data_IF_224510444547
#
_entry.id   IF_224510444547
#
_cell.length_a   1.000
_cell.length_b   1.000
_cell.length_c   1.000
_cell.angle_alpha   90.00
_cell.angle_beta   90.00
_cell.angle_gamma   90.00
#
_symmetry.space_group_name_H-M   'P 1'
#
loop_
_entity.id
_entity.type
_entity.pdbx_description
1 polymer ?
#
# COMPACT_ATOMS: atom_id res chain seq x y z
N UNK A 1 -2.42 40.89 3.37
CA UNK A 1 -1.67 39.83 3.96
C UNK A 1 -2.86 39.25 4.96
N UNK A 2 -3.18 37.90 5.15
CA UNK A 2 -3.96 37.61 6.24
C UNK A 2 -3.42 36.37 6.64
N UNK A 3 -2.91 36.75 7.92
CA UNK A 3 -2.88 35.41 8.78
C UNK A 3 -3.95 34.76 9.41
N UNK A 4 -4.44 33.69 8.70
CA UNK A 4 -5.04 32.65 9.14
C UNK A 4 -4.64 32.26 9.87
N UNK A 5 -5.76 33.05 11.67
CA UNK A 5 -5.73 32.47 12.97
C UNK A 5 -6.43 30.85 12.70
N UNK A 6 -5.56 29.66 12.85
CA UNK A 6 -5.53 28.70 12.96
C UNK A 6 -6.81 28.55 14.26
N UNK A 7 -7.99 28.58 14.88
CA UNK A 7 -8.77 28.53 15.41
C UNK A 7 -8.33 27.30 16.40
N UNK A 8 -8.15 27.79 17.83
CA UNK A 8 -7.27 26.13 18.09
C UNK A 8 -8.58 24.64 18.61
N UNK A 9 -9.59 25.53 18.51
CA UNK A 9 -10.94 24.06 18.36
C UNK A 9 -11.11 23.07 17.24
N UNK A 10 -10.37 23.58 16.14
CA UNK A 10 -10.22 23.11 14.73
C UNK A 10 -9.25 21.84 14.62
N UNK A 11 -7.81 22.21 15.62
CA UNK A 11 -7.14 21.40 15.79
C UNK A 11 -7.34 20.12 16.88
N UNK A 12 -8.10 20.02 17.83
CA UNK A 12 -8.76 19.58 18.88
C UNK A 12 -9.33 18.68 17.99
N UNK A 13 -10.19 19.26 17.50
CA UNK A 13 -11.19 18.25 16.84
C UNK A 13 -10.37 17.42 15.70
N UNK A 14 -9.64 17.94 15.00
CA UNK A 14 -8.74 16.73 14.12
C UNK A 14 -8.40 15.77 15.05
N UNK A 15 -7.48 16.54 16.03
CA UNK A 15 -7.13 15.62 16.84
C UNK A 15 -8.03 14.27 17.48
N UNK A 16 -9.73 14.29 17.43
CA UNK A 16 -10.26 13.67 18.29
C UNK A 16 -10.58 12.63 16.96
N UNK A 17 -11.08 13.19 16.11
CA UNK A 17 -10.98 12.33 14.87
C UNK A 17 -10.10 11.59 14.80
N UNK A 18 -8.81 11.48 14.73
CA UNK A 18 -7.68 11.12 14.35
C UNK A 18 -7.61 9.61 15.44
N UNK A 19 -7.80 9.93 16.56
CA UNK A 19 -8.09 8.94 17.48
C UNK A 19 -8.62 8.15 17.49
N UNK A 20 -10.10 8.41 17.65
CA UNK A 20 -11.01 7.71 16.95
C UNK A 20 -10.73 6.72 15.88
N UNK A 21 -10.17 7.30 14.54
CA UNK A 21 -9.72 6.53 13.48
C UNK A 21 -8.62 5.62 13.78
N UNK A 22 -8.05 6.02 14.33
CA UNK A 22 -6.70 5.15 15.19
C UNK A 22 -6.94 3.85 15.94
N UNK A 23 -8.23 3.97 17.18
CA UNK A 23 -8.86 3.07 17.60
C UNK A 23 -9.35 1.71 16.82
N UNK A 24 -9.96 2.14 15.30
CA UNK A 24 -11.26 1.67 14.88
C UNK A 24 -10.25 0.72 13.58
N UNK A 25 -8.45 1.49 13.29
CA UNK A 25 -7.54 0.78 12.97
C UNK A 25 -6.78 -0.38 13.59
N UNK A 26 -7.12 0.02 15.31
CA UNK A 26 -6.28 -1.00 16.11
C UNK A 26 -7.27 -2.29 16.43
N UNK A 27 -8.32 -2.27 16.05
CA UNK A 27 -9.77 -3.00 16.10
C UNK A 27 -9.42 -4.18 14.79
N UNK A 28 -8.69 -3.67 13.86
CA UNK A 28 -8.81 -4.16 12.41
C UNK A 28 -7.46 -4.96 12.74
N UNK A 29 -6.48 -4.39 13.66
CA UNK A 29 -5.04 -5.05 13.99
C UNK A 29 -5.39 -6.58 14.67
N UNK A 30 -6.46 -6.34 15.86
CA UNK A 30 -6.76 -7.31 16.83
C UNK A 30 -7.55 -8.26 15.78
N UNK A 31 -8.13 -8.17 15.11
CA UNK A 31 -9.42 -8.61 14.00
C UNK A 31 -8.27 -9.53 13.06
N UNK A 32 -7.44 -9.23 12.50
CA UNK A 32 -6.38 -9.40 11.61
C UNK A 32 -5.93 -10.47 12.96
N UNK A 33 -4.78 -10.33 13.42
CA UNK A 33 -4.42 -11.17 14.75
C UNK A 33 -5.01 -12.58 15.05
N UNK A 34 -6.66 -12.38 15.18
CA UNK A 34 -6.97 -14.07 15.54
C UNK A 34 -7.43 -14.30 14.73
N UNK A 35 -7.57 -13.79 13.39
CA UNK A 35 -8.30 -14.74 11.62
C UNK A 35 -6.75 -15.01 11.26
N UNK A 36 -5.44 -14.41 11.53
CA UNK A 36 -5.00 -15.22 11.36
C UNK A 36 -4.63 -17.15 12.29
N UNK A 37 -5.32 -17.08 13.23
CA UNK A 37 -5.52 -18.70 13.41
C UNK A 37 -6.85 -19.65 12.52
N UNK A 38 -7.55 -19.07 12.12
CA UNK A 38 -8.57 -19.49 11.01
C UNK A 38 -8.51 -18.92 9.10
N UNK A 39 -7.88 -20.23 9.05
CA UNK A 39 -7.76 -19.96 7.86
C UNK A 39 -9.49 -20.68 6.50
N UNK A 40 -9.50 -19.94 5.64
CA UNK A 40 -9.52 -20.33 4.01
C UNK A 40 -10.23 -19.59 3.34
N UNK A 41 -11.15 -19.26 3.42
CA UNK A 41 -12.27 -18.66 2.54
C UNK A 41 -12.27 -17.05 2.41
N UNK A 42 -11.40 -16.42 3.17
CA UNK A 42 -11.09 -14.83 2.44
C UNK A 42 -10.12 -14.27 2.26
N UNK A 43 -9.17 -15.61 1.77
CA UNK A 43 -8.55 -14.88 1.28
C UNK A 43 -8.83 -14.17 -0.18
N UNK A 44 -9.53 -14.41 -1.01
CA UNK A 44 -9.67 -13.41 -2.34
C UNK A 44 -10.26 -12.03 -2.17
N UNK A 45 -11.06 -11.63 -0.95
CA UNK A 45 -11.19 -9.57 -0.54
C UNK A 45 -9.76 -9.33 -0.37
N UNK A 46 -8.90 -10.01 0.06
CA UNK A 46 -7.03 -9.83 0.78
C UNK A 46 -6.47 -9.27 -0.69
N UNK A 47 -6.77 -9.20 -1.90
CA UNK A 47 -6.34 -9.00 -3.28
C UNK A 47 -7.28 -8.09 -4.04
N UNK A 48 -8.12 -8.05 -3.66
CA UNK A 48 -9.38 -6.45 -4.38
C UNK A 48 -8.58 -5.40 -4.21
N UNK A 49 -8.20 -4.97 -5.10
CA UNK A 49 -7.67 -3.50 -5.19
C UNK A 49 -8.07 -2.49 -4.33
N UNK A 50 -9.67 -2.00 -3.83
CA UNK A 50 -10.06 -1.51 -3.38
C UNK A 50 -10.41 -2.23 -1.98
N UNK A 51 -9.81 -2.91 -0.84
CA UNK A 51 -10.57 -3.27 0.30
C UNK A 51 -11.78 -1.98 0.76
N UNK A 52 -12.79 -2.90 1.50
CA UNK A 52 -13.88 -1.76 1.85
C UNK A 52 -13.62 -0.65 2.80
N UNK A 53 -12.07 -1.15 4.14
CA UNK A 53 -12.13 -0.37 4.55
C UNK A 53 -11.28 0.66 4.04
N UNK A 54 -11.21 0.94 2.96
CA UNK A 54 -9.72 1.67 1.86
C UNK A 54 -9.77 3.00 2.15
N UNK A 55 -11.28 3.51 1.81
CA UNK A 55 -11.41 4.88 1.66
C UNK A 55 -11.32 5.67 3.28
N UNK A 56 -11.89 4.72 4.18
CA UNK A 56 -11.62 5.37 5.68
C UNK A 56 -10.40 5.35 6.14
N UNK A 57 -9.52 4.28 5.89
CA UNK A 57 -7.83 4.67 5.98
C UNK A 57 -7.27 5.51 5.12
N UNK A 58 -7.41 6.31 3.74
CA UNK A 58 -7.07 6.67 3.33
C UNK A 58 -7.42 8.34 3.83
N UNK A 59 -8.79 8.56 4.21
CA UNK A 59 -9.58 9.88 4.97
C UNK A 59 -8.37 9.90 5.81
N UNK A 60 -7.98 8.86 6.80
CA UNK A 60 -7.52 9.17 8.12
C UNK A 60 -5.97 9.27 8.17
N UNK A 61 -5.59 9.45 7.25
CA UNK A 61 -4.24 9.56 6.32
C UNK A 61 -3.93 11.07 6.19
N UNK A 62 -5.13 11.42 5.64
CA UNK A 62 -5.23 12.97 5.28
C UNK A 62 -5.83 13.65 6.29
N UNK A 63 -6.19 13.78 7.56
CA UNK A 63 -6.14 14.07 8.69
C UNK A 63 -4.47 13.55 9.48
N UNK A 64 -3.98 12.57 9.43
CA UNK A 64 -2.62 12.48 10.14
C UNK A 64 -1.46 13.85 9.57
N UNK A 65 -1.84 13.93 8.27
CA UNK A 65 -1.17 14.19 6.83
C UNK A 65 -1.18 16.29 7.53
N UNK A 66 -2.49 16.24 8.13
CA UNK A 66 -3.05 18.02 8.43
C UNK A 66 -2.45 18.01 10.02
N UNK A 67 -1.95 17.27 11.13
CA UNK A 67 -1.81 17.24 12.02
C UNK A 67 -0.26 17.60 12.23
N UNK A 68 0.49 16.56 11.46
CA UNK A 68 1.70 16.27 11.28
C UNK A 68 2.33 15.54 11.56
N UNK A 69 3.82 15.34 11.72
CA UNK A 69 4.34 14.21 11.55
C UNK A 69 4.44 13.35 12.59
N UNK A 70 4.34 13.41 13.73
CA UNK A 70 3.96 12.71 15.13
C UNK A 70 2.93 11.88 14.81
N UNK A 71 1.67 12.22 14.47
CA UNK A 71 0.42 11.43 14.35
C UNK A 71 0.30 10.69 12.70
N UNK A 72 1.10 11.42 11.87
CA UNK A 72 1.41 10.87 10.43
C UNK A 72 2.39 9.66 10.97
N UNK A 73 3.66 9.46 11.77
CA UNK A 73 4.23 8.60 12.36
C UNK A 73 3.62 7.08 13.08
N UNK A 74 2.50 7.42 14.00
CA UNK A 74 1.49 6.61 14.60
C UNK A 74 0.91 6.13 13.61
N UNK A 75 0.05 6.90 12.34
CA UNK A 75 -0.93 6.10 11.26
C UNK A 75 0.28 5.10 10.58
N UNK A 76 1.61 5.82 10.17
CA UNK A 76 1.97 4.64 9.34
C UNK A 76 2.45 3.48 9.86
N UNK A 77 2.53 3.70 11.43
CA UNK A 77 3.26 2.56 12.12
C UNK A 77 2.08 1.62 12.17
N UNK A 78 0.67 1.75 12.74
CA UNK A 78 -0.15 0.96 12.39
C UNK A 78 -0.28 0.38 11.59
N UNK A 79 -0.93 1.34 10.46
CA UNK A 79 -0.78 1.08 8.89
C UNK A 79 -0.49 -0.20 8.90
N UNK A 80 1.30 -0.32 8.61
CA UNK A 80 2.05 -1.03 8.04
C UNK A 80 1.92 -2.32 8.84
N UNK A 81 1.46 -2.38 10.07
CA UNK A 81 1.41 -3.49 11.18
C UNK A 81 0.05 -4.15 10.50
N UNK A 82 -1.43 -3.50 10.37
CA UNK A 82 -2.68 -4.04 10.11
C UNK A 82 -2.90 -4.26 9.01
N UNK A 83 -2.23 -3.61 7.77
CA UNK A 83 -3.01 -3.78 6.52
C UNK A 83 -1.50 -4.69 5.76
N UNK A 84 -2.56 -5.75 4.64
CA UNK A 84 -2.09 -6.46 3.87
C UNK A 84 -2.13 -6.27 2.81
N UNK A 85 -3.38 -5.26 2.35
CA UNK A 85 -3.30 -5.26 1.10
C UNK A 85 -2.36 -4.56 0.38
N UNK A 86 -1.78 -4.57 -0.77
CA UNK A 86 -0.56 -4.16 -1.70
C UNK A 86 -1.10 -2.73 -1.98
N UNK A 87 -2.68 -2.74 -2.68
CA UNK A 87 -3.06 -1.64 -3.44
C UNK A 87 -3.24 -0.34 -2.61
N UNK A 88 -3.50 -0.55 -1.28
CA UNK A 88 -4.10 0.50 -0.58
C UNK A 88 -2.47 0.55 0.11
N UNK A 89 -1.44 0.05 0.58
CA UNK A 89 -0.15 0.28 0.79
C UNK A 89 0.56 1.31 0.10
N UNK A 90 -0.07 0.97 -1.57
CA UNK A 90 0.64 1.95 -2.29
C UNK A 90 0.52 3.08 -2.45
N UNK A 91 -1.36 2.93 -2.55
CA UNK A 91 -2.17 4.27 -2.37
C UNK A 91 -1.52 5.25 -1.28
N UNK A 92 -1.68 4.68 -0.08
CA UNK A 92 -0.85 5.80 0.55
C UNK A 92 0.21 6.27 0.76
N UNK A 93 1.12 5.43 0.24
CA UNK A 93 2.70 5.89 0.46
C UNK A 93 2.85 7.17 -1.45
N UNK A 94 1.52 6.64 -1.91
CA UNK A 94 1.92 7.82 -3.24
C UNK A 94 0.69 9.26 -2.80
N UNK A 95 0.05 8.69 -1.65
CA UNK A 95 -0.49 10.37 -1.51
C UNK A 95 0.74 11.03 -0.51
N UNK A 96 1.21 10.56 0.71
CA UNK A 96 2.21 10.98 1.46
C UNK A 96 3.09 11.72 0.52
N UNK A 97 3.41 11.26 -0.60
CA UNK A 97 4.26 11.45 -1.83
C UNK A 97 4.03 13.09 -2.20
N UNK A 98 2.57 12.89 -3.45
CA UNK A 98 1.96 14.13 -3.90
C UNK A 98 1.64 15.22 -2.69
N UNK A 99 1.42 14.91 -1.25
CA UNK A 99 1.66 15.98 -0.31
C UNK A 99 3.04 16.60 -0.08
N UNK A 100 3.56 15.52 -0.24
CA UNK A 100 5.74 16.38 0.11
C UNK A 100 5.68 17.37 -1.59
N UNK A 101 5.42 17.16 -2.63
CA UNK A 101 5.14 17.37 -3.98
C UNK A 101 4.47 18.86 -4.07
N UNK A 102 3.50 18.89 -3.22
CA UNK A 102 2.42 20.11 -3.65
C UNK A 102 3.09 20.94 -2.10
N UNK A 103 3.68 21.03 -1.68
CA UNK A 103 4.18 21.88 -0.54
C UNK A 103 4.73 23.62 -1.08
N UNK A 104 4.49 24.36 -1.29
CA UNK A 104 4.80 25.27 -2.03
C UNK A 104 6.00 26.13 -1.11
N UNK A 105 6.35 26.04 0.45
CA UNK A 105 7.38 26.69 1.94
C UNK A 105 8.14 25.47 1.71
N UNK A 106 9.01 25.05 0.71
CA UNK A 106 10.22 25.07 0.63
C UNK A 106 11.31 23.63 1.56
N UNK A 107 10.41 23.07 2.03
CA UNK A 107 11.68 21.51 2.40
C UNK A 107 11.08 20.56 1.54
N UNK A 108 12.78 20.29 0.74
CA UNK A 108 12.87 19.81 -0.40
C UNK A 108 12.04 18.54 0.20
N UNK A 109 11.24 18.63 -1.61
CA UNK A 109 10.14 17.41 -1.69
C UNK A 109 10.33 16.52 -1.56
N UNK A 110 11.80 15.72 -1.49
CA UNK A 110 12.07 14.83 -0.85
C UNK A 110 12.69 13.97 0.41
N UNK A 111 11.99 15.12 1.25
CA UNK A 111 12.21 14.70 2.28
C UNK A 111 10.99 14.08 3.06
N UNK A 112 9.86 14.05 3.39
CA UNK A 112 9.34 12.96 4.03
C UNK A 112 9.33 12.03 2.89
N UNK A 113 9.95 11.58 2.48
CA UNK A 113 9.80 10.05 1.73
C UNK A 113 11.07 9.44 2.22
N UNK A 114 12.31 10.43 2.65
CA UNK A 114 13.22 9.77 3.88
C UNK A 114 13.06 9.54 4.82
N UNK A 115 11.81 9.84 5.19
CA UNK A 115 11.52 9.79 6.85
C UNK A 115 11.33 7.97 7.15
N UNK A 116 11.84 7.37 8.10
CA UNK A 116 12.10 6.01 8.17
C UNK A 116 10.95 5.40 8.75
N UNK A 117 9.83 5.87 8.79
CA UNK A 117 8.73 5.26 8.69
C UNK A 117 7.77 4.92 7.41
N UNK A 118 8.49 5.98 6.47
CA UNK A 118 7.59 6.20 5.37
C UNK A 118 8.15 5.15 4.19
N UNK A 119 9.47 4.83 4.68
CA UNK A 119 10.38 3.92 4.58
C UNK A 119 10.05 2.19 4.63
N UNK A 120 9.44 2.26 6.06
CA UNK A 120 9.06 1.12 6.48
C UNK A 120 8.16 0.62 5.51
N UNK A 121 6.87 1.54 5.34
CA UNK A 121 5.55 1.35 4.71
C UNK A 121 5.77 0.87 3.09
N UNK A 122 6.73 1.91 2.76
CA UNK A 122 7.26 1.38 0.93
C UNK A 122 7.77 -0.24 1.13
N UNK A 123 9.00 -0.29 2.12
CA UNK A 123 9.00 -1.77 1.93
C UNK A 123 8.25 -3.08 2.39
N UNK A 124 7.36 -2.34 3.25
CA UNK A 124 6.11 -3.12 3.83
C UNK A 124 5.04 -3.76 2.26
N UNK A 125 5.03 -2.45 1.51
CA UNK A 125 4.10 -2.62 -0.12
C UNK A 125 4.70 -3.33 -0.71
N UNK A 126 6.14 -3.73 -1.40
CA UNK A 126 6.97 -4.22 -2.31
C UNK A 126 6.90 -5.55 -1.64
N UNK A 127 6.70 -6.21 -0.21
CA UNK A 127 6.56 -7.13 0.66
C UNK A 127 5.47 -8.02 0.07
N UNK A 128 4.51 -7.11 0.27
CA UNK A 128 2.94 -7.43 0.12
C UNK A 128 2.98 -8.22 -1.68
N UNK A 129 3.28 -7.18 -2.04
CA UNK A 129 3.21 -7.26 -3.71
C UNK A 129 3.84 -9.02 -4.35
N UNK A 130 5.38 -8.83 -3.19
CA UNK A 130 5.89 -10.22 -3.80
C UNK A 130 5.06 -11.46 -2.96
N UNK A 131 4.50 -11.14 -2.10
CA UNK A 131 3.56 -12.33 -1.07
C UNK A 131 2.47 -12.48 -1.68
N UNK A 132 1.75 -11.58 -2.59
CA UNK A 132 0.63 -11.82 -3.21
C UNK A 132 1.09 -12.91 -4.97
N UNK A 133 2.10 -12.25 -5.29
CA UNK A 133 2.54 -13.03 -6.49
C UNK A 133 3.25 -13.77 -6.42
N UNK A 134 3.77 -14.80 -5.33
CA UNK A 134 3.94 -16.05 -4.73
C UNK A 134 2.53 -16.47 -4.58
N UNK A 135 1.84 -16.33 -3.81
CA UNK A 135 0.37 -16.81 -3.47
C UNK A 135 -0.16 -16.96 -4.84
N UNK A 136 -0.27 -16.28 -5.71
CA UNK A 136 -1.23 -16.49 -6.54
C UNK A 136 -0.69 -17.41 -7.71
N UNK A 137 0.60 -17.74 -7.80
CA UNK A 137 1.02 -18.33 -8.50
C UNK A 137 1.42 -19.53 -8.27
N UNK A 138 1.49 -20.17 -6.90
CA UNK A 138 1.07 -21.23 -6.20
C UNK A 138 -0.54 -21.73 -6.36
N UNK A 139 -1.22 -21.13 -6.67
CA UNK A 139 -2.66 -21.56 -6.78
C UNK A 139 -3.47 -21.56 -8.00
N UNK A 140 -2.63 -20.57 -9.09
CA UNK A 140 -2.86 -20.47 -10.51
C UNK A 140 -3.62 -21.87 -11.12
N UNK A 141 -4.78 -21.47 -11.60
CA UNK A 141 -5.41 -22.90 -11.97
C UNK A 141 -6.68 -22.62 -13.02
N UNK A 142 -6.92 -21.16 -13.47
CA UNK A 142 -7.89 -21.09 -14.51
C UNK A 142 -7.49 -19.72 -15.10
N UNK A 143 -7.73 -19.96 -16.49
CA UNK A 143 -7.13 -18.52 -17.04
C UNK A 143 -7.49 -17.02 -16.78
N UNK A 144 -8.76 -17.00 -15.69
CA UNK A 144 -8.68 -15.80 -15.37
C UNK A 144 -7.77 -15.12 -14.16
N UNK A 145 -7.26 -16.21 -13.84
CA UNK A 145 -6.09 -16.43 -12.64
C UNK A 145 -4.93 -15.51 -13.30
N UNK A 146 -4.66 -15.86 -14.46
CA UNK A 146 -3.88 -15.41 -15.23
C UNK A 146 -3.83 -13.68 -15.99
N UNK A 147 -4.79 -13.46 -16.16
CA UNK A 147 -5.40 -12.33 -16.40
C UNK A 147 -5.10 -11.61 -14.80
N UNK A 148 -5.76 -11.37 -13.59
CA UNK A 148 -5.49 -11.24 -12.47
C UNK A 148 -3.90 -11.24 -11.92
N UNK A 149 -3.19 -11.98 -12.37
CA UNK A 149 -1.59 -12.32 -12.30
C UNK A 149 -1.23 -10.99 -13.13
N UNK A 150 -1.25 -10.70 -14.37
CA UNK A 150 -0.94 -9.75 -15.33
C UNK A 150 -1.40 -8.22 -14.85
N UNK A 151 -2.69 -7.96 -13.85
CA UNK A 151 -3.09 -7.12 -13.44
C UNK A 151 -2.04 -6.39 -11.98
N UNK A 152 -1.94 -7.71 -11.13
CA UNK A 152 -1.27 -7.43 -10.36
C UNK A 152 0.47 -7.29 -10.51
N UNK A 153 0.82 -7.93 -11.27
CA UNK A 153 2.23 -7.51 -12.07
C UNK A 153 2.17 -6.11 -12.64
N UNK A 154 1.53 -5.51 -13.37
CA UNK A 154 1.59 -4.34 -13.78
C UNK A 154 1.02 -3.16 -12.32
N UNK A 155 0.71 -3.68 -11.45
CA UNK A 155 0.55 -2.26 -10.40
C UNK A 155 1.82 -2.77 -9.55
N UNK A 156 2.17 -4.20 -9.29
CA UNK A 156 3.41 -4.23 -8.83
C UNK A 156 4.55 -3.62 -9.85
N UNK A 157 4.51 -3.39 -11.15
CA UNK A 157 5.91 -2.66 -11.84
C UNK A 157 5.75 -1.30 -11.01
N UNK A 158 4.53 -0.74 -11.28
CA UNK A 158 4.21 0.82 -10.87
C UNK A 158 4.84 1.32 -9.60
N UNK A 159 4.21 0.45 -8.51
CA UNK A 159 4.95 0.46 -7.06
C UNK A 159 6.53 0.32 -7.25
N UNK A 160 6.82 -0.70 -7.50
CA UNK A 160 8.63 -0.78 -7.56
C UNK A 160 9.51 0.21 -8.52
N UNK A 161 8.91 0.35 -9.44
CA UNK A 161 9.49 2.06 -10.22
C UNK A 161 9.07 2.75 -9.26
N UNK A 162 8.24 3.41 -8.55
CA UNK A 162 7.97 4.77 -7.95
C UNK A 162 9.01 4.33 -6.70
N UNK A 163 9.21 3.09 -6.17
CA UNK A 163 10.15 3.57 -5.10
C UNK A 163 11.86 3.34 -5.47
N UNK A 164 11.64 3.23 -6.69
CA UNK A 164 13.58 2.74 -6.96
C UNK A 164 13.81 1.47 -6.97
N UNK A 165 12.82 0.18 -6.99
CA UNK A 165 13.52 -0.96 -6.36
C UNK A 165 13.17 -2.00 -7.61
N UNK A 166 13.93 -1.60 -8.89
CA UNK A 166 13.54 -1.65 -10.38
C UNK A 166 14.24 -3.12 -10.55
N UNK A 167 15.34 -3.60 -9.54
CA UNK A 167 16.01 -4.84 -9.53
C UNK A 167 15.47 -5.97 -8.78
N UNK A 168 14.69 -5.74 -7.44
CA UNK A 168 13.46 -6.80 -6.96
C UNK A 168 12.63 -6.51 -8.05
N UNK A 169 11.83 -6.06 -8.67
CA UNK A 169 10.83 -6.13 -9.84
C UNK A 169 11.60 -7.31 -10.65
N UNK A 170 12.56 -7.49 -11.14
CA UNK A 170 13.35 -8.13 -12.41
C UNK A 170 13.24 -9.42 -11.75
N UNK A 171 14.12 -9.49 -10.42
CA UNK A 171 13.31 -10.75 -9.49
C UNK A 171 12.52 -11.87 -9.26
N UNK A 172 11.41 -10.81 -8.80
CA UNK A 172 10.46 -10.90 -8.88
C UNK A 172 9.41 -11.51 -10.31
N UNK A 173 10.36 -10.86 -11.69
CA UNK A 173 9.71 -11.54 -12.96
C UNK A 173 10.60 -12.67 -13.25
N UNK A 174 11.58 -12.37 -13.16
CA UNK A 174 12.21 -14.19 -13.23
C UNK A 174 11.82 -15.33 -12.28
N UNK A 175 11.27 -15.28 -11.19
CA UNK A 175 10.80 -16.03 -10.54
C UNK A 175 9.58 -16.55 -11.62
N UNK A 176 8.97 -15.46 -11.88
CA UNK A 176 7.33 -16.01 -12.64
C UNK A 176 7.79 -16.53 -13.69
N UNK A 177 8.47 -16.09 -14.55
CA UNK A 177 9.33 -16.75 -15.52
C UNK A 177 9.64 -18.06 -15.60
N UNK A 178 10.59 -18.47 -14.59
CA UNK A 178 10.99 -19.61 -14.64
C UNK A 178 9.92 -20.59 -13.99
N UNK A 179 9.09 -20.32 -13.33
CA UNK A 179 7.72 -21.24 -12.33
C UNK A 179 7.31 -22.24 -13.51
N UNK A 180 7.05 -23.26 -13.09
CA UNK A 180 6.59 -24.07 -14.39
C UNK A 180 4.97 -23.84 -14.70
N UNK A 181 4.33 -23.38 -13.89
CA UNK A 181 2.83 -22.80 -14.44
C UNK A 181 2.85 -21.78 -15.54
N UNK A 182 3.94 -20.72 -15.73
CA UNK A 182 4.05 -19.45 -16.65
C UNK A 182 4.72 -20.43 -18.15
N UNK A 183 5.18 -21.27 -18.29
CA UNK A 183 6.30 -21.50 -19.50
C UNK A 183 5.60 -21.84 -20.82
N UNK A 184 4.19 -22.23 -20.88
CA UNK A 184 4.06 -22.34 -22.52
C UNK A 184 3.37 -21.38 -23.48
N UNK A 185 2.48 -20.60 -22.73
CA UNK A 185 1.92 -19.90 -23.79
C UNK A 185 1.24 -18.66 -22.63
N UNK A 186 1.60 -18.39 -21.27
CA UNK A 186 1.22 -17.54 -20.58
C UNK A 186 2.35 -16.31 -20.35
N UNK A 187 3.56 -17.05 -20.27
CA UNK A 187 4.92 -15.73 -19.69
C UNK A 187 4.56 -14.84 -20.94
N UNK A 188 4.62 -15.51 -22.26
CA UNK A 188 4.94 -14.63 -23.30
C UNK A 188 3.40 -13.03 -23.67
N UNK A 189 2.23 -13.46 -23.33
CA UNK A 189 0.97 -12.71 -23.29
C UNK A 189 1.34 -11.74 -21.82
N UNK A 190 1.97 -12.23 -20.77
CA UNK A 190 2.05 -11.45 -19.79
C UNK A 190 2.92 -11.07 -19.77
N UNK A 191 4.59 -11.06 -20.39
CA UNK A 191 5.12 -9.91 -20.56
C UNK A 191 5.06 -9.02 -21.65
N UNK A 192 4.29 -9.45 -23.08
CA UNK A 192 3.37 -8.27 -23.76
C UNK A 192 3.00 -7.53 -23.19
N UNK A 193 1.78 -8.15 -22.63
CA UNK A 193 0.89 -6.85 -21.59
C UNK A 193 1.36 -6.46 -20.79
N UNK A 194 2.91 -6.52 -19.55
CA UNK A 194 3.24 -5.78 -18.67
C UNK A 194 4.30 -4.42 -19.10
N UNK A 195 4.60 -4.95 -20.33
CA UNK A 195 5.35 -3.56 -21.13
C UNK A 195 4.84 -2.67 -22.05
N UNK A 196 3.40 -2.81 -22.03
CA UNK A 196 2.23 -1.85 -22.68
C UNK A 196 1.64 -1.16 -21.47
#
# INVERSE_FOLDING_TARGET
QQQQQTDPNHRQYLLNAFRVGMLAMNTLALERARQNHAHMERRSEQNHPTPRYGEDVKWLLKIALKLGNAELQEFVTTATAVIVNPYLLHSLAFNIYNVSQNNPNGSSSNQMLRLPFVQSLMQKCLHAYTRCVHNKMAHMTTNNDIEELTSLMKHARSAFLFMGNTSDYQGLMNFVKTSKKCKKDVYPRLWQAIQN
#
